data_IF_944303645256
#
_entry.id   IF_944303645256
#
_cell.length_a   1.000
_cell.length_b   1.000
_cell.length_c   1.000
_cell.angle_alpha   90.00
_cell.angle_beta   90.00
_cell.angle_gamma   90.00
#
_symmetry.space_group_name_H-M   'P 1'
#
loop_
_entity.id
_entity.type
_entity.pdbx_description
1 polymer ?
#
# COMPACT_ATOMS: atom_id res chain seq x y z
N UNK A 1 15.71 27.76 14.93
CA UNK A 1 15.79 26.48 14.62
C UNK A 1 14.70 26.37 13.56
N UNK A 2 14.78 26.89 12.54
CA UNK A 2 13.73 26.35 11.37
C UNK A 2 13.43 25.16 11.02
N UNK A 3 11.86 24.58 11.08
CA UNK A 3 11.40 23.75 10.38
C UNK A 3 11.99 23.47 8.93
N UNK A 4 12.53 22.31 8.40
CA UNK A 4 12.68 22.06 7.04
C UNK A 4 11.42 22.21 6.46
N UNK A 5 10.99 22.74 5.20
CA UNK A 5 9.85 22.87 4.39
C UNK A 5 9.65 21.84 3.37
N UNK A 6 10.75 20.82 3.69
CA UNK A 6 10.25 19.51 3.01
C UNK A 6 9.57 18.87 3.23
N UNK A 7 8.79 18.27 4.80
CA UNK A 7 8.11 17.79 5.28
C UNK A 7 6.54 18.14 5.37
N UNK A 8 5.69 17.42 4.74
CA UNK A 8 4.02 18.07 5.34
C UNK A 8 3.99 18.06 6.61
N UNK A 9 3.34 19.15 6.56
CA UNK A 9 3.24 19.59 8.45
C UNK A 9 1.59 18.47 9.28
N UNK A 10 2.10 17.58 10.44
CA UNK A 10 1.03 16.80 10.36
C UNK A 10 1.21 15.21 9.69
N UNK A 11 0.36 14.18 10.02
CA UNK A 11 0.16 13.54 9.08
C UNK A 11 -1.11 12.89 9.38
N UNK A 12 -1.72 11.89 8.16
CA UNK A 12 -2.87 11.52 8.37
C UNK A 12 -2.58 10.12 9.56
N UNK A 13 -3.89 9.89 10.18
CA UNK A 13 -3.61 8.47 11.08
C UNK A 13 -5.26 8.06 11.42
N UNK A 14 -5.04 6.52 10.91
CA UNK A 14 -6.25 5.35 11.38
C UNK A 14 -5.63 4.40 12.13
N UNK A 15 -6.87 4.53 13.13
CA UNK A 15 -6.31 3.36 14.49
C UNK A 15 -7.35 1.95 13.84
N UNK A 16 -6.19 1.10 13.74
CA UNK A 16 -6.72 -0.46 13.27
C UNK A 16 -7.93 -0.88 14.21
N UNK A 17 -8.83 -1.10 13.75
CA UNK A 17 -9.67 -1.75 14.66
C UNK A 17 -9.95 -3.20 15.00
N UNK A 18 -9.72 -3.85 13.44
CA UNK A 18 -9.86 -5.30 13.93
C UNK A 18 -9.02 -5.89 12.39
N UNK A 19 -8.92 -7.21 12.34
CA UNK A 19 -7.96 -8.19 11.56
C UNK A 19 -8.16 -7.60 10.02
N UNK A 20 -9.12 -7.56 9.93
CA UNK A 20 -10.13 -7.08 8.62
C UNK A 20 -9.72 -5.79 7.63
N UNK A 21 -9.88 -4.49 8.89
CA UNK A 21 -9.20 -3.49 8.90
C UNK A 21 -7.44 -3.56 8.37
N UNK A 22 -7.25 -4.35 8.98
CA UNK A 22 -5.42 -4.28 9.07
C UNK A 22 -5.29 -4.94 7.34
N UNK A 23 -5.61 -6.02 7.41
CA UNK A 23 -5.29 -6.59 5.76
C UNK A 23 -5.76 -5.76 4.73
N UNK A 24 -7.06 -4.53 5.14
CA UNK A 24 -7.31 -3.60 3.98
C UNK A 24 -6.32 -2.72 3.68
N UNK A 25 -5.37 -1.98 4.93
CA UNK A 25 -4.77 -1.18 4.44
C UNK A 25 -3.44 -2.02 4.10
N UNK A 26 -3.29 -3.17 4.02
CA UNK A 26 -1.86 -3.43 4.20
C UNK A 26 -1.89 -3.89 2.23
N UNK A 27 -2.78 -4.59 2.13
CA UNK A 27 -3.40 -4.38 0.43
C UNK A 27 -3.17 -3.03 -0.25
N UNK A 28 -3.58 -2.24 0.54
CA UNK A 28 -3.67 -0.62 -0.04
C UNK A 28 -2.09 -0.21 -0.33
N UNK A 29 -2.14 -0.43 1.00
CA UNK A 29 0.05 0.28 1.04
C UNK A 29 0.55 -0.30 0.00
N UNK A 30 0.39 -1.97 -0.40
CA UNK A 30 1.22 -2.66 -1.41
C UNK A 30 0.82 -2.36 -2.78
N UNK A 31 -0.48 -2.32 -2.60
CA UNK A 31 -1.04 -1.51 -4.19
C UNK A 31 -0.57 -0.14 -4.39
N UNK A 32 -0.88 0.88 -3.89
CA UNK A 32 -0.70 2.14 -4.28
C UNK A 32 0.68 2.31 -5.15
N UNK A 33 1.59 1.98 -5.39
CA UNK A 33 2.56 2.28 -6.27
C UNK A 33 1.69 1.66 -8.06
N UNK A 34 0.51 1.18 -7.76
CA UNK A 34 0.29 0.71 -9.12
C UNK A 34 -1.14 1.19 -9.32
N UNK A 35 -1.60 2.07 -8.39
CA UNK A 35 -2.62 2.70 -7.83
C UNK A 35 -2.25 4.18 -8.68
N UNK A 36 -1.01 4.60 -8.34
CA UNK A 36 -0.31 5.91 -8.63
C UNK A 36 0.26 5.60 -9.95
N UNK A 37 0.49 4.82 -10.67
CA UNK A 37 0.69 4.51 -11.77
C UNK A 37 2.14 4.26 -12.24
N UNK A 38 2.89 4.04 -10.77
CA UNK A 38 4.66 3.88 -10.80
C UNK A 38 5.43 3.20 -11.40
N UNK A 39 4.36 1.82 -11.80
CA UNK A 39 4.66 0.59 -11.81
C UNK A 39 3.38 -0.44 -12.19
N UNK A 40 3.28 -1.30 -13.58
CA UNK A 40 2.40 -2.19 -14.24
C UNK A 40 1.58 -2.93 -13.32
N UNK A 41 3.06 -3.81 -12.20
CA UNK A 41 2.81 -4.57 -11.35
C UNK A 41 3.40 -4.37 -10.02
N UNK A 42 2.99 -4.79 -8.58
CA UNK A 42 3.58 -4.48 -7.62
C UNK A 42 4.37 -5.17 -7.38
N UNK A 43 4.93 -6.54 -7.65
CA UNK A 43 6.16 -7.60 -8.08
C UNK A 43 6.84 -6.00 -8.28
N UNK A 44 7.31 -5.23 -9.62
CA UNK A 44 8.02 -4.36 -9.90
C UNK A 44 8.59 -3.57 -9.29
N UNK A 45 7.91 -2.90 -8.02
CA UNK A 45 8.31 -2.19 -6.71
C UNK A 45 9.21 -2.50 -5.60
N UNK A 46 10.52 -1.94 -6.31
CA UNK A 46 11.20 -2.47 -4.93
C UNK A 46 11.43 -2.02 -3.85
N UNK A 47 10.64 -0.92 -3.54
CA UNK A 47 10.94 0.27 -1.92
C UNK A 47 9.49 -0.23 -1.36
N UNK A 48 8.89 -1.60 -1.09
CA UNK A 48 8.06 -1.98 -0.40
C UNK A 48 8.39 -3.40 0.46
N UNK A 49 7.07 -3.27 1.22
CA UNK A 49 7.91 -4.96 1.92
C UNK A 49 6.75 -5.81 1.66
N UNK A 50 6.44 -5.75 -0.12
CA UNK A 50 5.83 -6.80 -0.38
C UNK A 50 6.38 -8.11 -0.77
N UNK A 51 7.77 -8.22 -1.15
CA UNK A 51 8.82 -9.20 -1.29
C UNK A 51 8.80 -10.03 -0.39
N UNK A 52 8.89 -9.23 0.92
CA UNK A 52 8.53 -10.07 2.24
C UNK A 52 7.69 -10.84 2.46
N UNK A 53 6.54 -10.26 2.33
CA UNK A 53 5.54 -10.63 2.49
C UNK A 53 4.74 -11.97 1.49
N UNK A 54 5.31 -12.03 0.12
CA UNK A 54 5.53 -12.99 -0.93
C UNK A 54 6.39 -13.81 -0.27
N UNK A 55 7.46 -14.00 0.31
CA UNK A 55 8.68 -14.61 0.55
C UNK A 55 7.69 -15.53 2.22
N UNK A 56 7.05 -15.07 2.77
CA UNK A 56 6.85 -15.74 4.08
C UNK A 56 5.24 -15.93 3.55
N UNK A 57 5.07 -16.51 2.04
CA UNK A 57 3.17 -16.99 1.92
C UNK A 57 2.40 -16.10 1.78
N UNK A 58 2.61 -14.98 2.17
CA UNK A 58 0.76 -14.22 2.88
C UNK A 58 0.69 -13.79 1.23
N UNK A 59 1.57 -13.55 0.18
CA UNK A 59 0.90 -13.35 -0.83
C UNK A 59 1.18 -14.12 -1.73
N UNK A 60 0.58 -14.00 -2.94
CA UNK A 60 1.54 -14.56 -4.54
C UNK A 60 1.89 -13.56 -5.35
N UNK A 61 2.89 -14.26 -5.59
CA UNK A 61 3.75 -12.73 -6.70
C UNK A 61 2.97 -12.06 -7.82
N UNK A 62 1.95 -12.89 -8.76
CA UNK A 62 1.26 -12.29 -9.48
C UNK A 62 -0.01 -11.72 -8.39
N UNK A 63 -0.08 -11.42 -7.47
CA UNK A 63 -0.99 -10.90 -6.48
C UNK A 63 -1.97 -9.40 -7.38
N UNK A 64 -1.34 -8.89 -7.76
CA UNK A 64 -1.58 -7.38 -8.73
C UNK A 64 -1.95 -7.81 -10.20
N UNK A 65 -1.67 -9.12 -10.20
CA UNK A 65 -1.71 -9.35 -11.96
C UNK A 65 -3.39 -9.31 -12.43
N UNK A 66 -4.31 -8.98 -12.10
CA UNK A 66 -5.65 -8.89 -11.98
C UNK A 66 -6.30 -7.78 -12.06
N UNK A 67 -7.33 -7.19 -12.58
CA UNK A 67 -8.08 -6.05 -11.80
C UNK A 67 -8.89 -6.23 -10.90
N UNK A 68 -7.46 -4.94 -9.61
CA UNK A 68 -8.33 -5.30 -8.95
C UNK A 68 -9.31 -4.21 -8.32
N UNK A 69 -10.26 -4.32 -8.07
CA UNK A 69 -11.58 -3.89 -7.42
C UNK A 69 -11.22 -3.06 -6.43
N UNK A 70 -10.19 -2.94 -6.12
CA UNK A 70 -9.79 -1.65 -5.00
C UNK A 70 -10.35 -0.21 -5.81
N UNK A 71 -10.71 0.11 -6.77
CA UNK A 71 -11.37 1.21 -7.20
C UNK A 71 -12.29 1.88 -6.87
N UNK A 72 -13.00 1.38 -6.07
CA UNK A 72 -14.27 1.59 -5.30
C UNK A 72 -14.31 1.59 -3.84
N UNK A 73 -13.24 2.71 -3.25
CA UNK A 73 -13.61 3.08 -1.67
C UNK A 73 -12.11 4.07 -1.27
N UNK A 74 -12.58 4.93 -1.15
CA UNK A 74 -12.03 6.21 -1.06
C UNK A 74 -11.78 5.86 0.18
N UNK A 75 -10.87 5.90 1.50
CA UNK A 75 -10.60 6.32 2.61
C UNK A 75 -10.91 7.70 2.99
N UNK A 76 -12.04 8.45 2.41
CA UNK A 76 -12.26 9.57 2.58
C UNK A 76 -13.31 9.76 4.56
#
# INVERSE_FOLDING_TARGET
>A
KGECDLWQRRYWEHTIRDENDMRRHIDYIHYNPVKHGHVASVAEWPFSSFHRFVKAGVYPLDWSAGESDLDGGGYE
#
